data_IF_587141583872
#
_entry.id   IF_587141583872
#
_cell.length_a   1.000
_cell.length_b   1.000
_cell.length_c   1.000
_cell.angle_alpha   90.00
_cell.angle_beta   90.00
_cell.angle_gamma   90.00
#
_symmetry.space_group_name_H-M   'P 1'
#
loop_
_entity.id
_entity.type
_entity.pdbx_description
1 polymer ?
#
# COMPACT_ATOMS: atom_id res chain seq x y z
N UNK A 1 -45.26 -23.39 -84.95
CA UNK A 1 -45.04 -23.41 -86.53
C UNK A 1 -46.71 -24.60 -86.21
N UNK A 2 -46.78 -24.24 -87.67
CA UNK A 2 -48.22 -24.96 -88.04
C UNK A 2 -47.68 -26.22 -88.62
N UNK A 3 -48.27 -27.21 -88.79
CA UNK A 3 -48.18 -28.67 -89.25
C UNK A 3 -48.41 -28.77 -90.84
N UNK A 4 -47.66 -28.31 -91.98
CA UNK A 4 -47.93 -28.02 -93.36
C UNK A 4 -47.79 -29.61 -94.06
N UNK A 5 -48.49 -30.01 -94.37
CA UNK A 5 -48.65 -31.10 -94.51
C UNK A 5 -48.77 -31.22 -95.99
N UNK A 6 -48.10 -32.22 -97.19
CA UNK A 6 -47.91 -32.22 -98.30
C UNK A 6 -48.12 -33.49 -99.11
N UNK A 7 -49.38 -33.67 -99.54
CA UNK A 7 -49.43 -35.12 -100.08
C UNK A 7 -48.85 -35.35 -101.54
N UNK A 8 -48.77 -36.59 -101.91
CA UNK A 8 -47.98 -37.26 -103.04
C UNK A 8 -49.02 -36.54 -104.30
N UNK A 9 -50.18 -36.45 -104.38
CA UNK A 9 -51.01 -35.66 -104.97
C UNK A 9 -51.16 -34.51 -104.73
N UNK A 10 -50.31 -33.74 -103.76
CA UNK A 10 -50.27 -32.30 -104.08
C UNK A 10 -50.18 -31.72 -105.24
N UNK A 11 -49.87 -30.69 -105.88
CA UNK A 11 -49.22 -29.89 -106.68
C UNK A 11 -47.95 -29.52 -106.37
N UNK A 12 -46.86 -28.74 -107.49
CA UNK A 12 -45.90 -28.36 -107.48
C UNK A 12 -45.94 -27.08 -106.72
N UNK A 13 -46.93 -26.28 -107.00
CA UNK A 13 -47.47 -25.11 -106.48
C UNK A 13 -48.24 -25.08 -105.58
N UNK A 14 -48.81 -26.17 -105.10
CA UNK A 14 -49.02 -25.84 -103.69
C UNK A 14 -47.64 -26.48 -102.56
N UNK A 15 -46.58 -27.03 -103.01
CA UNK A 15 -45.41 -27.71 -102.35
C UNK A 15 -44.63 -25.81 -102.58
N UNK A 16 -44.55 -25.38 -103.55
CA UNK A 16 -43.54 -23.95 -103.55
C UNK A 16 -44.59 -22.52 -102.90
N UNK A 17 -45.85 -22.66 -102.90
CA UNK A 17 -46.24 -21.93 -101.77
C UNK A 17 -46.29 -22.21 -100.75
N UNK A 18 -46.72 -23.88 -99.97
CA UNK A 18 -46.28 -24.17 -98.66
C UNK A 18 -44.63 -24.09 -97.98
N UNK A 19 -43.83 -24.31 -98.97
CA UNK A 19 -42.22 -23.61 -98.41
C UNK A 19 -41.97 -22.13 -99.04
N UNK A 20 -42.56 -21.30 -99.61
CA UNK A 20 -41.94 -20.11 -99.27
C UNK A 20 -42.85 -19.85 -97.96
N UNK A 21 -44.28 -20.11 -97.81
CA UNK A 21 -44.67 -19.73 -96.25
C UNK A 21 -44.20 -20.12 -95.34
N UNK A 22 -43.33 -21.71 -94.95
CA UNK A 22 -42.56 -21.61 -94.43
C UNK A 22 -40.89 -21.01 -94.10
N UNK A 23 -40.04 -21.09 -95.07
CA UNK A 23 -39.61 -19.90 -95.35
C UNK A 23 -39.97 -18.64 -94.44
N UNK A 24 -41.12 -17.98 -94.77
CA UNK A 24 -41.25 -16.76 -94.57
C UNK A 24 -42.07 -16.36 -93.21
N UNK A 25 -42.66 -17.41 -92.78
CA UNK A 25 -43.30 -17.41 -91.27
C UNK A 25 -42.98 -18.30 -90.45
N UNK A 26 -42.09 -19.64 -90.46
CA UNK A 26 -41.82 -20.04 -89.82
C UNK A 26 -40.42 -20.82 -89.30
N UNK A 27 -39.55 -20.01 -89.91
CA UNK A 27 -37.75 -20.05 -89.80
C UNK A 27 -37.56 -18.46 -89.17
N UNK A 28 -38.00 -17.53 -89.36
CA UNK A 28 -37.85 -16.74 -88.97
C UNK A 28 -36.98 -15.48 -89.39
N UNK A 29 -37.06 -14.31 -89.63
CA UNK A 29 -36.51 -13.05 -90.27
C UNK A 29 -34.61 -12.98 -89.80
N UNK A 30 -33.80 -13.37 -90.57
CA UNK A 30 -32.10 -13.10 -90.14
C UNK A 30 -32.14 -11.39 -89.67
N UNK A 31 -32.88 -10.35 -90.34
CA UNK A 31 -33.09 -9.10 -90.35
C UNK A 31 -33.16 -8.66 -88.54
N UNK A 32 -34.20 -9.71 -87.94
CA UNK A 32 -35.09 -9.69 -87.18
C UNK A 32 -34.02 -9.92 -85.79
N UNK A 33 -32.90 -10.59 -86.63
CA UNK A 33 -32.00 -10.95 -84.93
C UNK A 33 -31.11 -10.13 -84.97
N UNK A 34 -30.77 -10.08 -83.70
CA UNK A 34 -30.03 -8.82 -82.80
C UNK A 34 -28.32 -8.90 -83.73
N UNK A 35 -27.96 -7.68 -84.04
CA UNK A 35 -26.45 -7.03 -84.61
C UNK A 35 -25.16 -7.90 -83.57
N UNK A 36 -25.42 -8.01 -82.45
CA UNK A 36 -24.39 -8.94 -81.28
C UNK A 36 -24.63 -10.05 -81.58
N UNK A 37 -25.27 -10.54 -82.36
CA UNK A 37 -25.28 -12.50 -82.81
C UNK A 37 -24.74 -11.95 -84.29
N UNK A 38 -23.69 -12.28 -84.36
CA UNK A 38 -22.66 -12.54 -85.75
C UNK A 38 -22.84 -13.96 -86.54
N UNK A 39 -23.38 -15.16 -85.82
CA UNK A 39 -23.65 -16.08 -86.49
C UNK A 39 -24.84 -15.94 -87.99
N UNK A 40 -24.51 -16.77 -88.96
CA UNK A 40 -25.19 -16.61 -89.93
C UNK A 40 -26.37 -17.35 -90.30
N UNK A 41 -26.28 -18.21 -89.35
CA UNK A 41 -27.65 -19.45 -89.44
C UNK A 41 -28.09 -19.22 -88.07
N UNK A 42 -29.23 -19.67 -87.36
CA UNK A 42 -30.12 -19.71 -86.50
C UNK A 42 -29.94 -20.77 -85.34
N UNK A 43 -28.77 -21.75 -85.53
CA UNK A 43 -28.63 -22.33 -84.87
C UNK A 43 -27.47 -21.84 -84.05
N UNK A 44 -26.23 -21.55 -84.63
CA UNK A 44 -25.19 -20.80 -84.36
C UNK A 44 -25.74 -19.74 -83.69
N UNK A 45 -25.96 -18.49 -84.19
CA UNK A 45 -27.18 -17.28 -83.54
C UNK A 45 -27.79 -18.27 -82.01
N UNK A 46 -28.17 -18.75 -82.18
CA UNK A 46 -29.19 -19.64 -80.31
C UNK A 46 -27.88 -19.96 -79.49
N UNK A 47 -27.06 -20.36 -80.36
CA UNK A 47 -25.20 -21.12 -79.33
C UNK A 47 -25.06 -19.65 -79.27
N UNK A 48 -24.56 -18.58 -79.97
CA UNK A 48 -23.83 -17.40 -78.92
C UNK A 48 -24.91 -17.17 -78.25
N UNK A 49 -26.36 -16.50 -78.39
CA UNK A 49 -27.27 -16.02 -77.91
C UNK A 49 -27.43 -16.84 -76.25
N UNK A 50 -27.06 -18.17 -76.33
CA UNK A 50 -26.63 -19.04 -75.01
C UNK A 50 -25.12 -18.68 -74.25
N UNK A 51 -24.90 -18.35 -75.15
CA UNK A 51 -23.08 -18.06 -74.63
C UNK A 51 -23.51 -16.34 -73.97
N UNK A 52 -24.15 -15.55 -74.66
CA UNK A 52 -24.37 -14.32 -74.15
C UNK A 52 -25.07 -14.46 -72.87
N UNK A 53 -26.38 -15.71 -72.82
CA UNK A 53 -27.33 -15.55 -71.61
C UNK A 53 -26.48 -16.75 -70.52
N UNK A 54 -25.40 -17.30 -71.03
CA UNK A 54 -25.00 -18.22 -69.68
C UNK A 54 -23.46 -17.44 -68.93
N UNK A 55 -23.49 -16.00 -69.07
CA UNK A 55 -22.64 -15.45 -68.21
C UNK A 55 -23.46 -14.77 -66.63
N UNK A 56 -24.25 -15.97 -66.06
CA UNK A 56 -23.86 -17.28 -65.70
C UNK A 56 -25.37 -17.25 -65.04
N UNK A 57 -25.83 -18.15 -64.45
CA UNK A 57 -26.98 -18.66 -63.31
C UNK A 57 -26.45 -18.14 -62.08
N UNK A 58 -27.10 -17.08 -61.67
CA UNK A 58 -27.43 -16.41 -60.41
C UNK A 58 -27.03 -17.10 -59.62
N UNK A 59 -26.21 -16.82 -58.39
CA UNK A 59 -26.21 -17.71 -57.33
C UNK A 59 -27.34 -16.53 -55.79
N UNK A 60 -27.82 -17.15 -54.90
CA UNK A 60 -27.84 -16.76 -53.94
C UNK A 60 -27.46 -16.42 -52.43
N UNK A 61 -26.93 -15.39 -52.54
CA UNK A 61 -26.71 -14.70 -50.91
C UNK A 61 -27.75 -14.85 -49.71
N UNK A 62 -27.22 -15.33 -48.24
CA UNK A 62 -28.29 -15.50 -47.43
C UNK A 62 -27.31 -15.20 -46.08
N UNK A 63 -27.93 -14.25 -45.21
CA UNK A 63 -27.05 -13.61 -44.22
C UNK A 63 -27.51 -14.85 -42.72
N UNK A 64 -27.58 -14.47 -41.70
CA UNK A 64 -27.52 -14.83 -40.45
C UNK A 64 -29.11 -15.20 -40.06
N UNK A 65 -29.71 -13.86 -40.62
CA UNK A 65 -31.32 -13.95 -39.95
C UNK A 65 -32.40 -14.50 -41.09
N UNK A 66 -31.73 -15.27 -42.03
CA UNK A 66 -32.48 -16.21 -43.21
C UNK A 66 -32.95 -15.59 -44.32
N UNK A 67 -32.26 -13.83 -44.82
CA UNK A 67 -32.53 -13.13 -45.81
C UNK A 67 -32.10 -13.60 -46.37
N UNK A 68 -32.55 -13.69 -47.81
CA UNK A 68 -32.03 -14.31 -48.98
C UNK A 68 -32.12 -13.59 -50.26
N UNK A 69 -31.28 -13.20 -50.94
CA UNK A 69 -31.24 -12.44 -52.33
C UNK A 69 -30.81 -13.07 -53.21
N UNK A 70 -31.22 -13.05 -54.67
CA UNK A 70 -30.69 -13.92 -55.65
C UNK A 70 -29.71 -12.56 -56.68
N UNK A 71 -28.39 -13.31 -56.58
CA UNK A 71 -27.63 -12.11 -57.84
C UNK A 71 -27.98 -12.85 -58.81
N UNK A 72 -28.26 -12.25 -60.06
CA UNK A 72 -28.19 -12.72 -61.14
C UNK A 72 -27.46 -11.93 -62.20
N UNK A 73 -26.96 -13.05 -63.38
CA UNK A 73 -26.20 -12.53 -64.18
C UNK A 73 -25.73 -11.58 -64.66
N UNK A 74 -24.92 -10.80 -64.02
CA UNK A 74 -24.26 -9.38 -64.79
C UNK A 74 -24.39 -8.57 -63.05
N UNK A 75 -24.81 -8.67 -61.97
CA UNK A 75 -24.94 -8.08 -61.42
C UNK A 75 -23.77 -8.36 -60.09
N UNK A 76 -23.62 -7.06 -59.19
CA UNK A 76 -22.05 -6.64 -58.32
C UNK A 76 -22.55 -7.28 -57.44
N UNK A 77 -21.91 -8.37 -56.43
CA UNK A 77 -21.99 -8.28 -55.19
C UNK A 77 -21.08 -7.53 -54.30
N UNK A 78 -21.52 -6.38 -53.84
CA UNK A 78 -20.67 -5.68 -52.55
C UNK A 78 -20.21 -6.06 -51.45
N UNK A 79 -19.30 -6.29 -50.76
CA UNK A 79 -18.75 -7.22 -49.79
C UNK A 79 -18.07 -5.72 -48.35
N UNK A 80 -19.24 -4.67 -47.87
CA UNK A 80 -18.44 -3.37 -47.26
C UNK A 80 -18.70 -3.60 -45.91
N UNK A 81 -17.41 -3.28 -45.18
CA UNK A 81 -17.48 -2.77 -43.95
C UNK A 81 -17.75 -1.52 -43.76
N UNK A 82 -17.80 -0.60 -42.45
CA UNK A 82 -17.48 0.23 -42.04
C UNK A 82 -16.65 0.74 -42.02
N UNK A 83 -15.70 1.80 -41.70
CA UNK A 83 -14.02 2.18 -41.73
C UNK A 83 -13.38 1.30 -40.61
N UNK A 84 -12.65 0.44 -41.16
CA UNK A 84 -11.90 -0.18 -40.13
C UNK A 84 -12.47 -1.43 -39.24
N UNK A 85 -13.22 -1.93 -39.77
CA UNK A 85 -13.94 -3.04 -39.62
C UNK A 85 -13.59 -4.58 -40.38
N UNK A 86 -13.68 -4.45 -41.83
CA UNK A 86 -13.03 -5.53 -42.27
C UNK A 86 -12.31 -4.99 -43.80
N UNK A 87 -11.63 -5.83 -44.20
CA UNK A 87 -10.73 -5.82 -46.13
C UNK A 87 -11.34 -6.73 -46.50
N UNK A 88 -11.81 -6.57 -47.31
CA UNK A 88 -12.26 -7.36 -48.17
C UNK A 88 -11.68 -6.69 -49.65
N UNK A 89 -11.06 -8.61 -50.12
CA UNK A 89 -10.50 -7.78 -51.43
C UNK A 89 -10.75 -8.97 -52.45
N UNK A 90 -11.74 -8.79 -53.85
CA UNK A 90 -11.39 -9.60 -55.00
C UNK A 90 -10.10 -10.02 -56.04
N UNK A 91 -10.15 -11.05 -55.78
CA UNK A 91 -9.29 -11.18 -56.84
C UNK A 91 -9.18 -12.82 -58.08
N UNK A 92 -8.53 -12.66 -58.83
CA UNK A 92 -8.70 -13.73 -59.83
C UNK A 92 -8.11 -14.87 -59.26
N UNK A 93 -8.46 -16.17 -59.43
CA UNK A 93 -10.32 -16.58 -60.10
C UNK A 93 -11.23 -16.90 -59.13
N UNK A 94 -12.37 -15.93 -59.60
CA UNK A 94 -13.24 -15.93 -58.53
C UNK A 94 -13.30 -16.35 -56.86
N UNK A 95 -12.09 -15.38 -56.60
CA UNK A 95 -12.02 -15.22 -54.77
C UNK A 95 -12.60 -14.40 -54.33
N UNK A 96 -12.97 -13.97 -52.93
CA UNK A 96 -13.16 -12.82 -52.79
C UNK A 96 -12.87 -13.64 -51.00
N UNK A 97 -11.82 -12.53 -50.54
CA UNK A 97 -10.84 -12.95 -49.25
C UNK A 97 -11.52 -11.82 -48.90
N UNK A 98 -11.73 -12.25 -47.18
CA UNK A 98 -12.49 -11.06 -46.10
C UNK A 98 -11.69 -11.44 -45.11
N UNK A 99 -10.65 -10.34 -44.39
CA UNK A 99 -10.15 -10.06 -43.51
C UNK A 99 -10.37 -9.07 -42.90
N UNK A 100 -9.61 -9.14 -41.35
CA UNK A 100 -9.77 -7.94 -39.94
C UNK A 100 -8.21 -7.13 -41.06
N UNK A 101 -8.62 -6.30 -41.05
CA UNK A 101 -7.16 -5.02 -40.97
C UNK A 101 -6.49 -4.64 -39.84
N UNK A 102 -5.32 -4.26 -39.60
CA UNK A 102 -4.18 -4.27 -38.74
C UNK A 102 -5.06 -3.26 -37.28
N UNK A 103 -5.60 -3.09 -37.83
CA UNK A 103 -6.54 -2.06 -37.08
C UNK A 103 -8.15 -2.47 -36.74
N UNK A 104 -8.34 -2.72 -35.56
CA UNK A 104 -10.09 -3.18 -36.30
C UNK A 104 -10.88 -2.22 -35.06
N UNK A 105 -12.10 -1.47 -35.88
CA UNK A 105 -13.09 -0.48 -34.99
C UNK A 105 -14.26 -1.12 -34.88
N UNK A 106 -14.63 -0.98 -33.95
CA UNK A 106 -15.92 -1.74 -33.23
C UNK A 106 -17.05 -0.57 -33.07
N UNK A 107 -17.62 -0.31 -33.55
CA UNK A 107 -18.81 1.33 -33.09
C UNK A 107 -19.32 1.04 -31.86
N UNK A 108 -19.71 -0.50 -30.92
CA UNK A 108 -20.53 -1.11 -30.38
C UNK A 108 -19.47 -1.77 -29.27
N UNK A 109 -20.20 -2.61 -28.52
CA UNK A 109 -19.75 -3.58 -27.56
C UNK A 109 -18.84 -4.71 -27.80
N UNK A 110 -17.58 -4.71 -27.69
CA UNK A 110 -17.32 -6.22 -28.20
C UNK A 110 -17.58 -6.94 -26.93
N UNK A 111 -18.12 -8.00 -27.65
CA UNK A 111 -18.10 -9.64 -26.47
C UNK A 111 -17.29 -10.89 -26.86
N UNK A 112 -16.59 -10.76 -25.53
CA UNK A 112 -15.83 -12.18 -25.97
C UNK A 112 -16.28 -13.13 -24.80
N UNK A 113 -16.75 -14.77 -25.55
CA UNK A 113 -17.36 -15.04 -24.72
C UNK A 113 -16.12 -16.55 -23.68
N UNK A 114 -15.33 -16.18 -24.52
CA UNK A 114 -14.18 -16.98 -23.13
C UNK A 114 -12.86 -16.08 -23.12
N UNK A 115 -11.89 -16.07 -23.53
CA UNK A 115 -10.43 -15.57 -23.13
C UNK A 115 -10.48 -14.58 -24.03
N UNK A 116 -10.03 -12.88 -23.46
CA UNK A 116 -9.25 -11.92 -24.25
C UNK A 116 -7.89 -12.20 -24.04
N UNK A 117 -7.05 -12.58 -24.65
CA UNK A 117 -5.61 -12.48 -24.79
C UNK A 117 -5.11 -11.48 -25.61
N UNK A 118 -4.40 -10.39 -24.95
CA UNK A 118 -3.73 -8.85 -25.72
C UNK A 118 -1.94 -9.41 -25.48
N UNK A 119 -1.23 -10.07 -26.77
CA UNK A 119 0.04 -9.59 -27.01
C UNK A 119 0.51 -8.03 -26.37
N UNK A 120 1.07 -7.40 -25.78
CA UNK A 120 1.23 -6.09 -25.64
C UNK A 120 0.32 -5.57 -24.57
N UNK A 121 -0.06 -4.17 -24.61
CA UNK A 121 -0.60 -3.04 -23.85
C UNK A 121 -2.38 -3.26 -23.88
N UNK A 122 -2.65 -3.38 -22.98
CA UNK A 122 -4.30 -3.45 -22.94
C UNK A 122 -4.61 -1.86 -22.67
N UNK A 123 -5.25 -0.78 -23.25
CA UNK A 123 -5.64 0.87 -22.77
C UNK A 123 -7.46 0.25 -22.86
N UNK A 124 -7.46 0.78 -21.48
CA UNK A 124 -8.82 0.77 -21.59
C UNK A 124 -9.23 2.35 -20.71
N UNK A 125 -10.68 3.02 -20.63
CA UNK A 125 -11.23 3.67 -19.68
C UNK A 125 -11.41 3.32 -18.49
N UNK A 126 -11.51 2.22 -18.08
CA UNK A 126 -12.02 1.70 -16.83
C UNK A 126 -12.39 0.08 -16.97
N UNK A 127 -11.75 -0.58 -15.89
CA UNK A 127 -12.32 -1.97 -15.45
C UNK A 127 -12.60 -2.38 -14.76
N UNK A 128 -14.03 -3.08 -14.86
CA UNK A 128 -14.68 -3.50 -14.02
C UNK A 128 -14.43 -5.25 -14.14
N UNK A 129 -14.16 -5.52 -12.75
CA UNK A 129 -14.33 -7.05 -12.61
C UNK A 129 -15.10 -7.26 -11.72
N UNK A 130 -15.94 -8.31 -12.44
CA UNK A 130 -16.92 -9.19 -11.67
C UNK A 130 -16.02 -10.36 -10.69
N UNK A 131 -14.88 -11.47 -10.89
CA UNK A 131 -14.04 -12.00 -10.29
C UNK A 131 -13.08 -11.37 -8.93
N UNK A 132 -12.78 -11.92 -8.49
CA UNK A 132 -12.01 -11.97 -7.62
C UNK A 132 -10.30 -11.46 -7.58
N UNK A 133 -9.84 -11.64 -8.55
CA UNK A 133 -8.37 -12.09 -8.71
C UNK A 133 -7.99 -11.07 -9.70
N UNK A 134 -6.64 -9.94 -9.38
CA UNK A 134 -5.94 -9.62 -10.84
C UNK A 134 -4.58 -10.20 -10.15
N UNK A 135 -3.97 -11.09 -11.78
CA UNK A 135 -2.64 -11.60 -10.59
C UNK A 135 -1.88 -10.91 -11.68
N UNK A 136 -0.81 -10.66 -11.50
CA UNK A 136 0.38 -10.39 -12.25
C UNK A 136 1.76 -11.14 -12.16
N UNK A 137 1.81 -12.78 -13.18
CA UNK A 137 2.90 -13.55 -12.97
C UNK A 137 4.54 -13.44 -13.53
N UNK A 138 3.98 -12.38 -14.53
CA UNK A 138 5.54 -11.93 -15.21
C UNK A 138 6.31 -10.27 -15.03
N UNK A 139 5.41 -9.74 -14.18
CA UNK A 139 5.91 -8.49 -13.71
C UNK A 139 6.10 -8.54 -12.11
N UNK A 140 7.24 -7.72 -12.21
CA UNK A 140 7.40 -7.82 -10.46
C UNK A 140 6.13 -6.67 -9.48
N UNK A 141 5.64 -5.86 -10.32
CA UNK A 141 4.67 -4.77 -9.72
C UNK A 141 3.56 -5.13 -10.05
N UNK A 142 2.05 -4.63 -9.25
CA UNK A 142 0.73 -4.71 -9.84
C UNK A 142 0.72 -2.77 -9.76
N UNK A 143 1.21 -1.85 -10.96
CA UNK A 143 1.10 -0.17 -10.41
C UNK A 143 -0.13 0.69 -10.46
N UNK A 144 -0.75 1.34 -9.27
CA UNK A 144 -1.58 2.11 -9.05
C UNK A 144 -0.63 3.48 -9.51
N UNK A 145 0.17 4.19 -10.40
CA UNK A 145 0.59 5.60 -10.41
C UNK A 145 0.75 6.11 -9.38
N UNK A 146 -0.17 7.22 -9.46
CA UNK A 146 -0.38 8.19 -8.61
C UNK A 146 -1.62 7.92 -7.42
N UNK A 147 -2.57 6.86 -7.94
CA UNK A 147 -4.13 7.04 -7.63
C UNK A 147 -3.79 6.06 -6.21
N UNK A 148 -5.12 6.47 -5.69
CA UNK A 148 -5.86 5.84 -4.36
C UNK A 148 -6.13 4.68 -4.56
N UNK A 149 -5.52 3.18 -3.59
CA UNK A 149 -6.39 1.82 -3.32
C UNK A 149 -6.86 1.98 -2.42
N UNK A 150 -8.37 2.33 -2.64
CA UNK A 150 -9.75 2.33 -2.01
C UNK A 150 -10.04 1.27 -1.36
N UNK A 151 -9.92 -0.16 -0.60
CA UNK A 151 -10.25 -0.97 -0.60
C UNK A 151 -11.42 -1.03 0.99
N UNK A 152 -12.32 -1.86 1.50
CA UNK A 152 -13.61 -2.01 2.38
C UNK A 152 -12.67 -3.61 3.11
N UNK A 153 -11.53 -4.11 2.93
CA UNK A 153 -11.48 -5.10 3.23
C UNK A 153 -9.66 -5.27 3.58
N UNK A 154 -9.69 -6.10 4.09
CA UNK A 154 -7.65 -6.20 4.65
C UNK A 154 -6.82 -6.24 3.35
N UNK A 155 -6.15 -5.78 3.34
CA UNK A 155 -4.68 -5.45 2.48
C UNK A 155 -3.58 -6.36 3.25
N UNK A 156 -3.88 -8.39 2.91
CA UNK A 156 -2.55 -8.62 3.47
C UNK A 156 -1.21 -8.45 2.24
N UNK A 157 -0.25 -8.14 2.89
CA UNK A 157 1.19 -7.72 2.07
C UNK A 157 2.11 -8.84 3.06
N UNK A 158 3.54 -9.56 2.94
CA UNK A 158 4.28 -10.15 3.15
C UNK A 158 5.23 -8.77 3.81
N UNK A 159 5.32 -7.70 2.92
CA UNK A 159 5.90 -6.19 3.22
C UNK A 159 5.04 -5.34 2.63
N UNK A 160 4.76 -3.79 3.55
CA UNK A 160 4.06 -2.94 3.00
C UNK A 160 4.89 -1.90 3.66
N UNK A 161 5.67 -1.54 2.61
CA UNK A 161 6.43 0.26 2.40
C UNK A 161 5.54 1.30 2.43
N UNK A 162 5.65 2.74 3.37
CA UNK A 162 5.05 3.19 2.62
C UNK A 162 5.97 4.47 2.67
N UNK A 163 6.82 4.83 1.03
CA UNK A 163 7.33 6.00 1.01
C UNK A 163 6.77 7.57 0.86
N UNK A 164 7.73 8.05 1.30
CA UNK A 164 6.91 10.07 1.81
C UNK A 164 7.17 10.16 3.08
N UNK A 165 6.43 11.50 3.43
CA UNK A 165 6.79 12.03 4.85
C UNK A 165 5.48 11.65 6.08
N UNK A 166 4.11 11.48 5.88
CA UNK A 166 3.51 11.41 7.35
C UNK A 166 2.71 9.83 6.29
N UNK A 167 2.80 8.88 7.76
CA UNK A 167 1.80 7.57 7.34
C UNK A 167 0.40 7.63 8.78
N UNK A 168 -0.34 7.67 8.17
CA UNK A 168 -1.82 8.00 9.32
C UNK A 168 -1.97 6.31 9.28
N UNK A 169 -2.28 5.97 10.17
CA UNK A 169 -2.87 4.38 10.98
C UNK A 169 -3.40 4.76 12.06
N UNK A 170 -4.99 3.70 12.38
CA UNK A 170 -5.40 3.86 13.29
C UNK A 170 -4.70 2.47 14.18
N UNK A 171 -5.07 1.90 14.88
CA UNK A 171 -4.14 0.69 15.84
C UNK A 171 -3.24 0.19 15.14
N UNK A 172 -2.24 0.30 15.72
CA UNK A 172 -0.74 -0.33 15.26
C UNK A 172 -0.53 -1.65 15.89
N UNK A 173 -0.74 -2.74 15.62
CA UNK A 173 -0.27 -3.97 16.48
C UNK A 173 1.07 -4.70 15.99
N UNK A 174 1.77 -4.98 16.46
CA UNK A 174 3.38 -5.31 16.47
C UNK A 174 3.38 -6.52 16.67
N UNK A 175 3.32 -7.78 16.34
CA UNK A 175 3.55 -9.27 16.84
C UNK A 175 4.75 -9.91 16.54
N UNK A 176 6.12 -9.59 17.56
CA UNK A 176 7.28 -10.37 17.14
C UNK A 176 8.08 -9.87 16.92
N UNK A 177 7.99 -8.03 16.77
CA UNK A 177 9.06 -7.20 16.32
C UNK A 177 9.67 -6.21 16.62
N UNK A 178 10.41 -5.47 15.65
CA UNK A 178 11.23 -4.38 16.51
C UNK A 178 10.25 -3.09 15.78
N UNK A 179 10.37 -2.19 16.76
CA UNK A 179 10.10 -0.35 16.30
C UNK A 179 11.87 -0.03 16.47
N UNK A 180 11.66 0.39 15.33
CA UNK A 180 12.84 1.35 14.90
C UNK A 180 12.51 2.24 13.95
N UNK A 181 13.89 3.36 14.00
CA UNK A 181 14.00 4.78 13.37
C UNK A 181 15.54 4.42 13.09
N UNK A 182 15.42 4.03 11.22
CA UNK A 182 17.07 4.16 10.72
C UNK A 182 17.42 5.84 10.62
N UNK A 183 16.82 6.65 10.32
CA UNK A 183 17.27 7.55 10.30
C UNK A 183 17.45 8.73 11.11
N UNK A 184 17.14 8.70 12.17
CA UNK A 184 16.87 9.46 13.12
C UNK A 184 17.31 8.95 14.18
N UNK A 185 17.75 9.56 15.64
CA UNK A 185 18.30 8.94 16.57
C UNK A 185 17.30 8.52 17.74
N UNK A 186 15.93 9.06 17.41
CA UNK A 186 14.66 9.11 18.24
C UNK A 186 13.86 8.43 17.78
N UNK A 187 13.03 7.93 18.57
CA UNK A 187 11.58 7.47 18.34
C UNK A 187 10.53 8.55 19.35
N UNK A 188 10.23 9.04 18.71
CA UNK A 188 8.91 10.10 19.58
C UNK A 188 7.69 9.90 19.19
N UNK A 189 7.33 9.93 20.73
CA UNK A 189 5.69 9.69 21.48
C UNK A 189 5.41 10.68 22.05
N UNK A 190 4.61 11.46 21.69
CA UNK A 190 3.62 12.60 22.40
C UNK A 190 2.70 12.16 22.93
N UNK A 191 2.01 11.09 23.48
CA UNK A 191 1.58 10.23 24.49
C UNK A 191 2.53 9.93 25.49
N UNK A 192 1.24 9.16 26.43
CA UNK A 192 1.85 8.32 27.79
C UNK A 192 2.68 6.99 26.91
N UNK A 193 3.46 6.25 27.10
CA UNK A 193 4.05 5.23 26.67
C UNK A 193 4.13 4.38 27.97
N UNK A 194 3.02 3.38 27.94
CA UNK A 194 3.23 1.75 28.99
C UNK A 194 3.71 1.23 28.04
N UNK A 195 4.98 0.22 28.67
CA UNK A 195 5.84 -0.75 28.54
C UNK A 195 5.58 -1.33 29.80
N UNK A 196 6.19 -3.08 29.49
CA UNK A 196 6.93 -3.70 30.91
C UNK A 196 7.83 -3.55 31.21
N UNK A 197 8.42 -3.04 30.66
CA UNK A 197 10.36 -2.79 30.69
C UNK A 197 10.64 -1.58 29.78
N UNK A 198 11.68 -1.04 30.31
CA UNK A 198 12.34 -0.11 29.58
C UNK A 198 13.67 -0.67 29.72
N UNK A 199 14.68 -0.46 28.82
CA UNK A 199 15.89 -0.87 28.47
C UNK A 199 16.68 -0.08 27.91
N UNK A 200 18.16 -0.02 28.52
CA UNK A 200 19.37 0.54 27.72
C UNK A 200 19.52 -0.45 26.81
N UNK A 201 20.59 -0.17 25.86
CA UNK A 201 20.43 -1.12 24.73
C UNK A 201 21.59 -2.59 24.78
N UNK A 202 22.40 -2.04 26.41
CA UNK A 202 23.14 -2.94 26.96
C UNK A 202 22.31 -3.83 28.24
N UNK A 203 20.81 -3.32 28.26
CA UNK A 203 20.67 -3.50 29.72
C UNK A 203 21.27 -3.36 30.61
N UNK A 204 22.23 -2.18 30.95
CA UNK A 204 22.44 -1.82 32.36
C UNK A 204 21.61 -1.29 32.55
N UNK A 205 20.92 -0.25 32.38
CA UNK A 205 19.90 0.36 32.81
C UNK A 205 18.41 -0.17 32.57
N UNK A 206 17.43 -0.45 33.50
CA UNK A 206 16.10 -0.79 33.65
C UNK A 206 15.48 -0.21 33.92
N UNK A 207 13.89 0.10 33.93
CA UNK A 207 13.09 0.40 34.09
C UNK A 207 11.69 -0.25 34.68
N UNK A 208 11.23 -0.85 35.25
CA UNK A 208 10.37 -2.31 35.67
C UNK A 208 10.04 -1.67 37.08
N UNK A 209 8.68 -2.60 36.97
CA UNK A 209 8.45 -3.06 38.51
C UNK A 209 8.82 -4.33 39.24
N UNK A 210 9.70 -4.31 40.27
CA UNK A 210 10.01 -5.07 41.30
C UNK A 210 9.57 -5.36 42.53
N UNK A 211 8.37 -6.07 42.57
CA UNK A 211 7.24 -6.18 43.76
C UNK A 211 6.11 -5.32 44.33
N UNK A 212 5.88 -5.13 42.95
CA UNK A 212 4.99 -4.01 42.59
C UNK A 212 5.17 -2.52 42.78
N UNK A 213 6.72 -2.27 42.90
CA UNK A 213 6.87 -0.74 43.16
C UNK A 213 8.02 -0.59 41.62
N UNK A 214 7.76 0.85 41.17
CA UNK A 214 8.70 1.01 39.56
C UNK A 214 10.13 1.09 40.39
N UNK A 215 11.12 0.54 39.88
CA UNK A 215 12.41 0.98 39.93
C UNK A 215 13.09 1.39 38.60
N UNK A 216 14.34 2.59 39.23
CA UNK A 216 15.49 2.72 37.96
C UNK A 216 15.94 1.48 38.80
N UNK A 217 16.65 0.42 37.93
CA UNK A 217 17.86 -0.73 38.08
C UNK A 217 18.75 -0.41 37.38
N UNK A 218 20.03 -0.01 38.02
CA UNK A 218 21.62 -0.28 38.09
C UNK A 218 22.41 -1.36 37.85
N UNK A 219 22.55 -2.46 36.64
CA UNK A 219 23.57 -3.26 36.56
C UNK A 219 25.04 -2.90 36.32
N UNK A 220 25.43 -1.64 36.29
CA UNK A 220 26.11 -1.67 35.42
C UNK A 220 27.99 -1.33 36.72
N UNK A 221 28.36 -2.10 36.20
CA UNK A 221 29.82 -2.75 36.94
C UNK A 221 30.85 -2.49 35.59
N UNK A 222 32.06 -1.96 36.04
CA UNK A 222 33.49 -1.85 35.91
C UNK A 222 34.05 -0.14 35.86
N UNK A 223 33.82 0.19 37.00
CA UNK A 223 34.40 1.70 37.66
C UNK A 223 34.57 1.68 38.91
N UNK A 224 34.68 2.42 39.57
CA UNK A 224 34.77 2.52 40.81
C UNK A 224 33.77 3.08 41.53
N UNK A 225 32.64 2.70 41.25
CA UNK A 225 31.28 2.46 41.77
C UNK A 225 30.54 1.17 40.62
N UNK A 226 29.62 0.74 41.57
CA UNK A 226 28.86 -0.45 40.97
C UNK A 226 27.37 -0.50 41.61
N UNK A 227 26.35 -0.76 40.46
CA UNK A 227 25.62 -0.97 40.48
C UNK A 227 24.40 1.03 40.75
N UNK A 228 25.20 1.48 40.59
CA UNK A 228 24.72 2.90 40.28
C UNK A 228 23.93 3.90 38.90
N UNK A 229 23.10 4.76 39.78
CA UNK A 229 22.32 5.49 39.27
C UNK A 229 23.36 6.63 39.34
N UNK A 230 23.71 7.24 37.94
CA UNK A 230 24.21 8.48 37.58
C UNK A 230 23.59 9.59 37.68
N UNK A 231 23.48 10.47 37.92
CA UNK A 231 22.80 12.02 37.91
C UNK A 231 23.69 13.38 37.64
N UNK A 232 23.89 13.30 36.22
CA UNK A 232 24.49 14.65 36.23
C UNK A 232 23.37 15.54 35.50
N UNK A 233 23.08 16.23 37.07
CA UNK A 233 22.20 17.27 37.54
C UNK A 233 21.81 17.39 39.28
N UNK A 234 20.87 18.08 39.68
CA UNK A 234 20.20 18.12 40.95
C UNK A 234 19.46 17.34 41.04
N UNK A 235 19.35 16.53 42.16
CA UNK A 235 17.85 15.70 42.12
C UNK A 235 17.44 16.61 43.25
N UNK A 236 15.90 16.68 42.56
CA UNK A 236 14.95 17.53 43.44
C UNK A 236 13.50 16.41 44.09
N UNK A 237 13.32 16.71 44.79
CA UNK A 237 12.17 15.82 45.75
C UNK A 237 11.10 16.61 45.74
N UNK A 238 10.18 16.00 45.34
CA UNK A 238 9.10 16.93 45.58
C UNK A 238 8.15 16.99 47.43
N UNK A 239 7.38 17.75 47.13
CA UNK A 239 6.48 18.33 48.55
C UNK A 239 6.10 17.06 48.86
N UNK A 240 6.78 16.55 50.35
CA UNK A 240 6.41 15.77 51.61
C UNK A 240 7.31 14.26 50.85
N UNK A 241 8.52 14.39 49.70
CA UNK A 241 9.29 13.59 49.60
C UNK A 241 10.21 13.33 50.83
N UNK A 242 11.28 11.79 50.98
CA UNK A 242 12.30 12.00 52.04
C UNK A 242 13.12 11.19 50.63
N UNK A 243 14.70 11.24 51.24
CA UNK A 243 15.48 10.07 50.96
C UNK A 243 15.35 8.66 52.16
N UNK A 244 15.33 7.68 51.49
CA UNK A 244 15.34 6.94 52.15
C UNK A 244 15.92 5.44 51.87
N UNK A 245 17.20 5.37 52.86
CA UNK A 245 18.20 4.19 52.87
C UNK A 245 17.34 2.66 53.20
N UNK A 246 17.22 1.91 52.91
CA UNK A 246 17.97 0.28 53.78
C UNK A 246 18.97 0.08 53.69
N UNK A 247 19.25 -0.59 54.49
CA UNK A 247 20.45 -0.98 55.14
C UNK A 247 21.12 -2.06 54.23
N UNK A 248 22.11 -2.85 54.84
CA UNK A 248 22.62 -4.01 54.66
C UNK A 248 21.83 -5.14 54.04
N UNK A 249 21.01 -5.38 55.01
CA UNK A 249 19.68 -6.19 55.43
C UNK A 249 17.92 -5.50 54.62
N UNK A 250 17.35 -6.17 53.47
CA UNK A 250 16.49 -5.94 53.43
C UNK A 250 15.31 -6.67 54.79
N UNK A 251 14.55 -5.37 55.36
CA UNK A 251 13.97 -5.75 56.34
C UNK A 251 12.86 -4.41 56.80
N UNK A 252 12.02 -4.29 57.74
CA UNK A 252 11.23 -3.00 58.13
C UNK A 252 12.05 -1.71 58.49
N UNK A 253 13.18 -1.45 58.67
CA UNK A 253 13.72 -0.90 58.90
C UNK A 253 14.45 -0.25 58.28
N UNK A 254 14.22 1.69 57.95
CA UNK A 254 15.04 2.67 57.29
C UNK A 254 15.72 3.46 57.82
N UNK A 255 16.64 3.94 57.48
CA UNK A 255 16.80 5.51 57.75
C UNK A 255 16.08 6.12 56.63
N UNK A 256 15.73 7.32 57.04
CA UNK A 256 15.25 8.32 56.51
C UNK A 256 15.39 9.76 56.37
N UNK A 257 15.92 10.56 55.44
CA UNK A 257 16.47 11.83 55.54
C UNK A 257 15.05 12.33 55.03
N UNK A 258 14.23 14.08 55.99
CA UNK A 258 13.49 14.33 55.90
C UNK A 258 13.77 15.94 56.10
N UNK A 259 13.31 16.63 55.47
CA UNK A 259 13.09 18.14 55.61
C UNK A 259 11.87 18.79 56.00
N UNK A 260 12.10 19.35 57.21
CA UNK A 260 10.84 20.09 57.50
C UNK A 260 10.51 21.38 57.42
N UNK A 261 9.56 22.09 56.96
CA UNK A 261 8.70 23.27 56.04
C UNK A 261 10.16 24.17 56.36
N UNK A 262 10.99 24.50 55.35
CA UNK A 262 11.99 25.16 55.74
C UNK A 262 11.30 27.10 55.56
N UNK A 263 11.78 27.53 56.77
CA UNK A 263 11.61 29.04 57.20
C UNK A 263 11.85 30.21 56.45
N UNK A 264 13.21 29.31 55.48
CA UNK A 264 13.99 30.34 54.28
C UNK A 264 14.50 28.73 53.04
N UNK A 265 15.31 29.57 52.08
CA UNK A 265 15.76 28.34 51.57
C UNK A 265 17.08 28.08 52.58
N UNK A 266 17.80 27.47 52.86
CA UNK A 266 18.85 26.62 53.25
C UNK A 266 19.42 25.66 52.50
N UNK A 267 20.76 25.65 52.74
CA UNK A 267 21.90 24.92 52.39
C UNK A 267 22.65 24.38 53.37
N UNK A 268 22.91 22.71 53.11
CA UNK A 268 23.44 22.18 54.25
C UNK A 268 25.20 21.62 53.30
N UNK A 269 26.37 22.44 53.37
CA UNK A 269 27.66 21.94 52.91
C UNK A 269 28.41 20.73 53.18
N UNK A 270 28.13 19.65 53.24
CA UNK A 270 29.32 18.48 53.46
C UNK A 270 30.73 18.83 53.33
N UNK A 271 31.33 18.89 54.39
CA UNK A 271 32.52 19.69 54.15
C UNK A 271 33.98 18.40 53.58
N UNK A 272 35.02 18.61 52.89
CA UNK A 272 35.92 17.40 52.37
C UNK A 272 36.74 16.86 53.56
N UNK A 273 35.63 15.88 54.42
CA UNK A 273 36.42 15.07 55.06
C UNK A 273 35.57 14.08 55.43
N UNK A 274 35.89 12.63 55.78
CA UNK A 274 35.25 11.59 56.30
C UNK A 274 34.92 12.19 57.68
N UNK A 275 33.41 11.05 57.95
CA UNK A 275 33.09 10.79 59.29
C UNK A 275 31.64 10.56 59.41
N UNK A 276 30.56 10.85 60.38
CA UNK A 276 29.49 10.91 60.70
C UNK A 276 28.41 11.80 60.35
N UNK A 277 27.33 12.10 60.27
CA UNK A 277 26.69 13.18 60.80
C UNK A 277 26.25 12.88 62.23
N UNK A 278 26.62 14.19 62.73
CA UNK A 278 26.22 13.95 63.91
C UNK A 278 24.56 14.41 64.52
N UNK A 279 23.44 13.52 64.94
CA UNK A 279 22.27 13.98 64.97
C UNK A 279 22.24 14.23 66.75
N UNK A 280 20.99 14.22 67.50
CA UNK A 280 20.86 13.99 68.99
C UNK A 280 20.77 12.89 69.70
N UNK A 281 21.10 11.70 68.78
CA UNK A 281 21.60 10.28 69.07
C UNK A 281 22.91 9.73 69.11
N UNK A 282 23.93 11.00 68.58
CA UNK A 282 25.45 10.52 68.80
C UNK A 282 25.69 10.93 69.83
N UNK A 283 26.22 10.29 71.15
CA UNK A 283 26.94 10.33 72.23
C UNK A 283 27.92 9.74 71.97
N UNK A 284 28.93 10.79 72.87
CA UNK A 284 30.36 11.02 72.56
C UNK A 284 30.87 11.02 71.22
N UNK A 285 29.92 11.08 70.58
CA UNK A 285 30.72 11.41 69.12
C UNK A 285 31.29 13.31 68.54
N UNK A 286 31.25 13.72 69.35
CA UNK A 286 31.93 15.29 69.37
C UNK A 286 33.09 15.08 70.30
N UNK A 287 34.26 14.69 69.80
CA UNK A 287 35.52 14.19 70.18
C UNK A 287 35.97 15.71 70.51
N UNK A 288 37.03 15.82 71.97
CA UNK A 288 38.00 17.25 72.86
C UNK A 288 38.73 18.17 71.41
N UNK A 289 38.99 17.04 70.75
CA UNK A 289 39.96 17.41 69.54
C UNK A 289 38.79 18.28 67.62
N UNK A 290 37.69 18.09 68.26
CA UNK A 290 36.75 18.81 67.36
C UNK A 290 36.30 19.73 67.84
N UNK A 291 36.65 20.38 69.13
CA UNK A 291 36.28 21.27 69.76
C UNK A 291 37.23 22.21 69.53
N UNK A 292 37.46 23.47 68.97
CA UNK A 292 38.49 25.07 69.30
C UNK A 292 38.98 25.17 70.68
N UNK A 293 40.01 25.36 70.87
CA UNK A 293 40.54 26.08 71.86
C UNK A 293 39.39 27.34 72.49
N UNK A 294 38.96 27.06 73.80
CA UNK A 294 38.05 28.33 74.27
C UNK A 294 36.96 28.32 73.67
N UNK A 295 36.43 26.79 72.96
CA UNK A 295 35.36 26.67 72.42
C UNK A 295 33.91 26.80 73.42
N UNK A 296 34.09 26.49 74.47
CA UNK A 296 33.17 25.72 75.52
C UNK A 296 33.17 26.88 77.03
N UNK A 297 33.14 27.75 76.91
CA UNK A 297 33.10 28.78 78.22
C UNK A 297 31.95 28.48 79.39
N UNK A 298 31.47 29.04 80.29
CA UNK A 298 31.07 28.81 80.99
C UNK A 298 29.20 29.31 80.57
N UNK A 299 28.76 30.21 79.68
CA UNK A 299 27.56 30.35 79.33
C UNK A 299 27.08 29.00 78.44
N UNK A 300 28.30 28.30 77.82
CA UNK A 300 27.55 27.34 76.83
C UNK A 300 27.45 26.05 77.50
N UNK A 301 27.88 25.97 78.54
CA UNK A 301 27.68 24.97 80.09
C UNK A 301 26.37 25.09 80.72
N UNK A 302 26.13 23.91 79.74
CA UNK A 302 24.17 23.47 80.63
C UNK A 302 24.04 23.28 81.93
N UNK A 303 24.72 22.47 82.65
CA UNK A 303 24.62 23.11 84.41
C UNK A 303 25.84 23.61 84.82
N UNK A 304 25.72 24.91 85.25
CA UNK A 304 26.76 25.55 85.81
C UNK A 304 27.43 25.63 86.78
N UNK A 305 28.66 25.10 87.59
CA UNK A 305 29.12 25.04 88.72
C UNK A 305 29.95 25.96 89.68
N UNK A 306 29.58 27.18 89.82
CA UNK A 306 30.61 28.05 90.02
C UNK A 306 31.46 27.88 91.88
N UNK A 307 32.60 27.66 90.95
CA UNK A 307 33.26 27.52 92.68
C UNK A 307 33.97 29.17 92.87
N UNK A 308 33.29 29.98 93.88
CA UNK A 308 34.34 31.14 94.18
C UNK A 308 35.60 31.22 95.44
N UNK A 309 36.16 31.42 95.32
CA UNK A 309 38.24 31.57 96.21
C UNK A 309 37.59 32.83 96.53
N UNK A 310 37.37 33.08 97.79
CA UNK A 310 37.06 34.65 98.55
C UNK A 310 38.56 34.49 99.35
N UNK A 311 39.06 35.61 99.64
CA UNK A 311 40.22 36.26 100.36
C UNK A 311 39.47 36.30 101.85
N UNK A 312 40.21 36.60 102.91
CA UNK A 312 39.92 36.33 104.20
C UNK A 312 38.88 37.66 104.57
N UNK A 313 38.73 38.53 103.53
CA UNK A 313 37.61 40.01 103.67
C UNK A 313 36.73 40.01 103.03
N UNK A 314 36.41 37.90 102.63
CA UNK A 314 34.77 38.00 101.95
C UNK A 314 35.10 38.42 100.45
N UNK A 315 35.98 38.53 99.85
CA UNK A 315 36.04 39.34 98.48
C UNK A 315 36.54 38.27 97.43
N UNK A 316 35.75 38.06 96.07
CA UNK A 316 36.32 36.80 95.29
C UNK A 316 37.52 37.43 94.68
N UNK A 317 38.22 36.30 94.58
CA UNK A 317 39.70 36.58 93.96
C UNK A 317 39.79 35.55 92.88
N UNK A 318 38.48 34.58 92.83
CA UNK A 318 39.10 33.79 91.36
C UNK A 318 37.41 33.15 91.33
N UNK A 319 37.19 32.82 90.18
CA UNK A 319 35.86 32.10 89.95
C UNK A 319 36.63 31.37 89.17
N UNK A 320 35.80 29.84 89.57
CA UNK A 320 36.16 28.75 88.52
C UNK A 320 34.31 28.10 88.18
N UNK A 321 34.75 28.25 86.91
CA UNK A 321 33.18 27.66 85.99
C UNK A 321 33.69 26.09 85.75
N UNK A 322 32.69 25.04 86.16
CA UNK A 322 32.80 23.86 85.92
C UNK A 322 31.57 23.24 85.61
N UNK A 323 31.82 22.30 84.24
CA UNK A 323 30.48 21.73 84.53
C UNK A 323 30.31 20.58 85.50
N UNK A 324 28.74 20.90 85.87
CA UNK A 324 28.14 19.88 87.14
C UNK A 324 26.94 19.96 87.47
N UNK A 325 26.77 18.53 87.28
CA UNK A 325 25.37 18.22 87.42
C UNK A 325 24.35 18.78 88.95
#
# INVERSE_FOLDING_TARGET
MAVRNIALTDTLETFRTQFNDLAANDFGDIANLSGSISATNLVDAMNETISIATSTAGFTVRDSSSTTQLIGGGDTLSILGTTNEIEAVVSATDTVTIGLPNNVTIGNNLTVTNDLSVTGTFSVGGIQMSGNTISVTDSTVLSFGSENVITTGTITANQFTGSGSTHTFGTVQISGNTISSTDSTRLNIDDTLRVNALESQTGLLTINEIGGFPFLTSSASGGAISAALAIDANLYLSTARTLIFEGATSNTERTTVTVVDPTAARTITLPDESGTVITTGSTDAVTEAMMADDSVGSTQLKTLSTLQILNSAGTTLKTIHGAGA
#
